data_IF_229727807637
#
_entry.id   IF_229727807637
#
_cell.length_a   1.000
_cell.length_b   1.000
_cell.length_c   1.000
_cell.angle_alpha   90.00
_cell.angle_beta   90.00
_cell.angle_gamma   90.00
#
_symmetry.space_group_name_H-M   'P 1'
#
loop_
_entity.id
_entity.type
_entity.pdbx_description
1 polymer ?
#
# COMPACT_ATOMS: atom_id res chain seq x y z
N UNK A 1 11.43 30.17 68.84
CA UNK A 1 12.33 29.97 67.79
C UNK A 1 11.41 29.02 66.65
N UNK A 2 10.87 30.08 65.80
CA UNK A 2 10.09 29.24 64.79
C UNK A 2 11.01 28.81 63.46
N UNK A 3 11.17 27.49 62.81
CA UNK A 3 12.00 27.81 61.98
C UNK A 3 10.94 27.08 60.47
N UNK A 4 10.74 28.15 60.04
CA UNK A 4 9.96 28.04 58.46
C UNK A 4 10.45 26.87 57.55
N UNK A 5 10.27 26.07 57.01
CA UNK A 5 10.35 25.11 56.29
C UNK A 5 9.95 25.72 54.74
N UNK A 6 10.64 26.82 53.66
CA UNK A 6 10.08 26.72 52.28
C UNK A 6 10.02 25.34 51.34
N UNK A 7 8.96 25.09 51.27
CA UNK A 7 9.06 24.26 50.14
C UNK A 7 8.67 24.74 48.55
N UNK A 8 9.82 23.97 47.99
CA UNK A 8 10.14 24.71 46.50
C UNK A 8 9.56 23.28 45.91
N UNK A 9 8.10 24.01 45.13
CA UNK A 9 7.36 23.11 43.97
C UNK A 9 7.85 23.30 42.90
N UNK A 10 8.59 22.61 42.36
CA UNK A 10 9.02 22.34 41.19
C UNK A 10 8.31 22.02 40.09
N UNK A 11 7.10 22.64 39.28
CA UNK A 11 6.40 22.61 38.40
C UNK A 11 6.88 21.71 36.79
N UNK A 12 7.13 20.80 36.82
CA UNK A 12 7.59 20.07 35.30
C UNK A 12 7.02 20.46 34.65
N UNK A 13 6.51 20.72 33.41
CA UNK A 13 5.62 21.52 32.39
C UNK A 13 5.72 20.19 31.12
N UNK A 14 5.24 19.55 31.48
CA UNK A 14 5.65 18.42 30.49
C UNK A 14 5.09 18.92 29.04
N UNK A 15 5.84 19.34 28.03
CA UNK A 15 5.65 19.60 26.14
C UNK A 15 5.13 18.42 25.97
N UNK A 16 3.87 18.21 25.76
CA UNK A 16 3.61 17.14 24.73
C UNK A 16 3.07 17.38 23.43
N UNK A 17 4.65 16.81 23.02
CA UNK A 17 4.52 17.33 21.10
C UNK A 17 3.45 16.34 20.30
N UNK A 18 2.54 16.67 20.04
CA UNK A 18 2.01 15.58 19.37
C UNK A 18 3.09 15.24 17.75
N UNK A 19 3.03 13.57 17.59
CA UNK A 19 3.61 12.93 17.13
C UNK A 19 2.44 12.79 15.91
N UNK A 20 2.41 13.89 14.91
CA UNK A 20 2.10 13.83 13.62
C UNK A 20 2.81 12.40 13.46
N UNK A 21 2.06 11.20 12.45
CA UNK A 21 2.78 10.38 12.05
C UNK A 21 3.11 10.52 10.77
N UNK A 22 4.58 10.72 11.32
CA UNK A 22 4.96 10.84 9.32
C UNK A 22 5.26 9.53 8.58
N UNK A 23 4.37 10.34 7.17
CA UNK A 23 3.91 9.24 6.47
C UNK A 23 5.27 8.77 5.15
N UNK A 24 6.35 8.51 5.80
CA UNK A 24 7.20 8.54 4.97
C UNK A 24 7.65 7.09 4.37
N UNK A 25 7.98 7.20 3.17
CA UNK A 25 8.68 5.70 2.53
C UNK A 25 9.61 5.27 3.04
N UNK A 26 9.29 4.01 3.14
CA UNK A 26 10.18 2.91 4.17
C UNK A 26 11.26 1.90 3.22
N UNK A 27 12.16 2.25 2.64
CA UNK A 27 13.14 1.21 1.77
C UNK A 27 14.48 0.58 2.92
N UNK A 28 13.97 0.53 4.12
CA UNK A 28 14.96 -0.33 4.78
C UNK A 28 15.26 -1.44 4.48
N UNK A 29 16.16 -2.11 4.60
CA UNK A 29 16.39 -3.40 4.13
C UNK A 29 15.78 -4.26 5.36
N UNK A 30 15.25 -3.95 6.65
CA UNK A 30 13.99 -4.16 7.42
C UNK A 30 12.66 -3.95 6.66
N UNK A 31 12.73 -2.84 6.09
CA UNK A 31 11.03 -2.76 5.69
C UNK A 31 10.90 -3.56 4.19
N UNK A 32 12.39 -4.14 3.77
CA UNK A 32 12.25 -4.77 2.37
C UNK A 32 11.95 -5.70 2.57
N UNK A 33 12.54 -6.67 3.77
CA UNK A 33 12.34 -7.87 4.16
C UNK A 33 11.06 -7.95 4.77
N UNK A 34 9.99 -7.26 6.11
CA UNK A 34 8.95 -7.05 6.12
C UNK A 34 7.97 -7.35 4.89
N UNK A 35 7.90 -6.68 4.08
CA UNK A 35 7.31 -6.53 2.27
C UNK A 35 6.94 -7.70 1.94
N UNK A 36 8.37 -8.56 2.02
CA UNK A 36 8.36 -10.24 1.12
C UNK A 36 7.82 -10.92 2.20
N UNK A 37 8.14 -10.86 3.40
CA UNK A 37 7.23 -11.68 4.50
C UNK A 37 6.05 -11.47 4.41
N UNK A 38 5.35 -10.35 4.21
CA UNK A 38 4.11 -10.40 4.24
C UNK A 38 3.30 -10.49 2.73
N UNK A 39 3.75 -10.54 1.47
CA UNK A 39 4.06 -10.86 0.35
C UNK A 39 3.79 -12.70 0.11
N UNK A 40 4.69 -13.08 1.05
CA UNK A 40 4.24 -14.92 1.10
C UNK A 40 3.36 -15.06 2.06
N UNK A 41 2.89 -14.60 3.08
CA UNK A 41 2.05 -14.50 4.14
C UNK A 41 0.82 -14.41 3.45
N UNK A 42 0.48 -13.79 2.51
CA UNK A 42 -0.61 -13.15 1.84
C UNK A 42 -1.05 -13.80 0.78
N UNK A 43 0.01 -15.27 -0.03
CA UNK A 43 -0.21 -15.86 -1.05
C UNK A 43 -1.14 -16.98 0.03
N UNK A 44 -0.48 -17.81 1.02
CA UNK A 44 -0.90 -18.59 1.73
C UNK A 44 -2.23 -18.22 2.18
N UNK A 45 -2.85 -16.98 2.90
CA UNK A 45 -4.16 -16.30 3.40
C UNK A 45 -5.22 -16.58 2.34
N UNK A 46 -4.43 -15.74 0.20
CA UNK A 46 -4.94 -16.47 -0.78
C UNK A 46 -5.50 -17.84 -0.47
N UNK A 47 -5.03 -18.65 -0.65
CA UNK A 47 -5.32 -20.16 -0.78
C UNK A 47 -6.29 -20.75 0.59
N UNK A 48 -6.30 -19.92 1.78
CA UNK A 48 -7.44 -20.17 2.67
C UNK A 48 -8.31 -20.03 2.61
N UNK A 49 -8.76 -18.46 1.93
CA UNK A 49 -9.85 -17.70 2.10
C UNK A 49 -10.23 -18.01 0.90
N UNK A 50 -9.84 -17.97 -0.32
CA UNK A 50 -10.13 -18.21 -2.12
C UNK A 50 -10.26 -19.80 -2.03
N UNK A 51 -9.32 -20.66 -1.71
CA UNK A 51 -9.02 -21.87 -2.68
C UNK A 51 -7.88 -21.30 -3.15
N UNK A 52 -6.99 -22.59 -3.68
CA UNK A 52 -6.13 -22.90 -5.07
C UNK A 52 -6.65 -22.38 -5.92
N UNK A 53 -7.02 -20.79 -5.98
CA UNK A 53 -7.79 -20.36 -7.59
C UNK A 53 -6.21 -19.27 -8.17
N UNK A 54 -6.03 -20.31 -9.52
CA UNK A 54 -5.18 -19.55 -10.54
C UNK A 54 -5.74 -18.40 -11.49
N UNK A 55 -6.19 -16.95 -11.03
CA UNK A 55 -6.09 -15.91 -11.38
C UNK A 55 -5.93 -15.54 -12.83
N UNK A 56 -6.69 -15.70 -13.63
CA UNK A 56 -5.98 -15.35 -15.22
C UNK A 56 -5.54 -13.61 -15.36
N UNK A 57 -4.40 -13.28 -15.93
CA UNK A 57 -4.23 -11.57 -16.26
C UNK A 57 -5.60 -10.73 -16.08
N UNK A 58 -5.95 -10.55 -15.76
CA UNK A 58 -7.27 -8.82 -15.62
C UNK A 58 -8.33 -9.49 -14.72
N UNK A 59 -8.35 -10.68 -14.02
CA UNK A 59 -9.01 -11.54 -13.24
C UNK A 59 -8.69 -11.01 -11.90
N UNK A 60 -9.71 -11.16 -10.73
CA UNK A 60 -9.57 -10.92 -9.51
C UNK A 60 -10.74 -11.46 -8.37
N UNK A 61 -10.74 -11.96 -7.13
CA UNK A 61 -11.62 -12.01 -6.29
C UNK A 61 -12.01 -11.09 -4.89
N UNK A 62 -13.00 -11.44 -4.63
CA UNK A 62 -13.56 -10.00 -3.73
C UNK A 62 -14.27 -10.47 -2.62
N UNK A 63 -14.21 -10.50 -1.68
CA UNK A 63 -15.26 -11.27 -0.11
C UNK A 63 -16.49 -9.65 -0.17
N UNK A 64 -17.66 -10.30 0.20
CA UNK A 64 -18.14 -9.05 -0.02
C UNK A 64 -18.53 -9.33 1.99
N UNK A 65 -19.09 -8.13 2.56
CA UNK A 65 -19.19 -7.91 4.11
C UNK A 65 -17.99 -7.67 4.83
N UNK A 66 -16.95 -7.64 4.35
CA UNK A 66 -16.01 -7.38 5.39
C UNK A 66 -15.40 -5.26 5.49
N UNK A 67 -15.74 -4.79 5.65
CA UNK A 67 -15.93 -3.73 6.34
C UNK A 67 -14.95 -3.09 7.24
N UNK A 68 -14.49 -3.68 8.18
CA UNK A 68 -13.67 -3.01 9.67
C UNK A 68 -12.08 -3.35 9.75
N UNK A 69 -11.76 -2.51 10.05
CA UNK A 69 -10.26 -2.48 9.96
C UNK A 69 -9.62 -1.38 8.87
N UNK A 70 -8.30 -0.82 9.66
CA UNK A 70 -7.90 -0.38 8.69
C UNK A 70 -7.50 -0.53 7.31
N UNK A 71 -6.98 -0.22 5.85
CA UNK A 71 -7.07 -1.07 5.08
C UNK A 71 -5.43 -0.17 4.57
N UNK A 72 -5.12 -2.16 4.16
CA UNK A 72 -3.47 -2.20 4.07
C UNK A 72 -3.39 -3.08 2.58
N UNK A 73 -2.48 -2.63 2.00
CA UNK A 73 -2.31 -3.22 0.17
C UNK A 73 -0.84 -4.12 0.69
N UNK A 74 -1.02 -5.03 0.10
CA UNK A 74 0.21 -6.30 -0.45
C UNK A 74 0.52 -6.87 -1.55
N UNK A 75 1.83 -6.18 -2.04
CA UNK A 75 1.86 -6.45 -3.37
C UNK A 75 2.97 -7.70 -3.47
N UNK A 76 2.67 -8.30 -4.21
CA UNK A 76 3.99 -9.17 -4.32
C UNK A 76 3.99 -9.20 -6.14
N UNK A 77 5.56 -9.07 -6.11
CA UNK A 77 6.18 -8.96 -7.51
C UNK A 77 6.63 -10.03 -7.94
N UNK A 78 6.67 -10.65 -7.22
CA UNK A 78 7.26 -12.29 -8.04
C UNK A 78 5.96 -13.20 -8.44
N UNK A 79 5.11 -13.25 -8.26
CA UNK A 79 3.89 -13.42 -8.36
C UNK A 79 3.13 -12.42 -9.25
N UNK A 80 3.29 -11.07 -9.37
CA UNK A 80 2.19 -10.56 -9.66
C UNK A 80 0.88 -10.13 -9.53
N UNK A 81 0.64 -9.98 -7.97
CA UNK A 81 -0.55 -9.86 -7.63
C UNK A 81 -0.56 -8.97 -6.29
N UNK A 82 -1.47 -8.58 -6.26
CA UNK A 82 -1.90 -7.60 -5.15
C UNK A 82 -3.20 -7.80 -4.13
N UNK A 83 -3.24 -7.62 -3.20
CA UNK A 83 -3.83 -8.17 -2.37
C UNK A 83 -4.74 -6.86 -0.97
N UNK A 84 -5.92 -6.85 -0.86
CA UNK A 84 -6.55 -5.94 0.13
C UNK A 84 -6.90 -6.73 1.27
N UNK A 85 -6.53 -5.92 2.60
CA UNK A 85 -6.78 -6.42 3.49
C UNK A 85 -7.71 -5.13 4.51
N UNK A 86 -8.53 -5.47 5.06
CA UNK A 86 -8.84 -4.67 6.25
C UNK A 86 -8.72 -5.40 7.68
N UNK A 87 -7.96 -4.98 8.28
CA UNK A 87 -6.78 -5.36 9.32
C UNK A 87 -6.47 -6.49 9.17
N UNK A 88 -6.69 -7.60 9.75
CA UNK A 88 -6.10 -8.82 9.64
C UNK A 88 -6.79 -9.46 8.56
N UNK A 89 -8.08 -9.41 7.98
CA UNK A 89 -8.64 -10.22 7.20
C UNK A 89 -8.50 -9.74 5.70
N UNK A 90 -8.07 -10.77 4.72
CA UNK A 90 -8.33 -10.90 3.34
C UNK A 90 -8.96 -10.27 2.88
N UNK A 91 -9.66 -9.42 2.04
CA UNK A 91 -10.97 -9.02 1.60
C UNK A 91 -10.91 -9.31 -0.81
N UNK A 92 -9.63 -9.51 -0.57
CA UNK A 92 -9.67 -9.05 -1.86
C UNK A 92 -8.33 -9.80 -2.58
N UNK A 93 -8.48 -10.37 -3.47
CA UNK A 93 -7.16 -10.60 -4.46
C UNK A 93 -7.05 -9.97 -5.86
N UNK A 94 -5.80 -9.58 -6.74
CA UNK A 94 -6.10 -9.15 -7.69
C UNK A 94 -4.91 -9.36 -8.72
N UNK A 95 -5.00 -10.14 -10.13
CA UNK A 95 -3.55 -9.77 -10.61
C UNK A 95 -2.77 -8.24 -10.61
N UNK A 96 -1.57 -8.21 -11.23
CA UNK A 96 -1.25 -7.13 -11.14
C UNK A 96 -0.21 -6.56 -12.81
N UNK A 97 0.14 -5.99 -12.98
CA UNK A 97 1.23 -5.89 -13.46
C UNK A 97 2.45 -4.38 -13.01
N UNK A 98 3.78 -4.54 -12.94
CA UNK A 98 5.02 -4.09 -12.28
C UNK A 98 5.68 -3.57 -13.19
N UNK A 99 6.10 -2.95 -12.97
CA UNK A 99 7.74 -2.31 -13.31
C UNK A 99 8.40 -3.40 -14.37
N UNK A 100 8.77 -2.94 -15.33
CA UNK A 100 10.30 -4.05 -16.22
C UNK A 100 11.60 -3.82 -15.50
N UNK A 101 12.41 -4.54 -15.58
CA UNK A 101 13.78 -4.60 -15.36
C UNK A 101 14.64 -3.31 -14.99
N UNK A 102 14.01 -1.93 -16.75
CA UNK A 102 14.40 -1.04 -17.25
C UNK A 102 13.87 -0.16 -15.77
N UNK A 103 12.26 -0.31 -15.55
CA UNK A 103 11.91 0.64 -14.45
C UNK A 103 11.30 -0.23 -13.46
N UNK A 104 12.10 -0.71 -12.55
CA UNK A 104 11.25 -1.41 -11.63
C UNK A 104 10.45 -0.77 -10.88
N UNK A 105 9.72 -1.71 -10.40
CA UNK A 105 8.65 -1.18 -8.72
C UNK A 105 9.70 -1.29 -7.51
N UNK A 106 9.52 0.04 -7.03
CA UNK A 106 10.50 -0.37 -6.07
C UNK A 106 10.08 -1.08 -4.70
N UNK A 107 10.62 -1.66 -3.58
CA UNK A 107 10.20 -3.05 -2.41
C UNK A 107 10.55 -1.85 -1.39
N UNK A 108 9.46 -2.50 -0.39
CA UNK A 108 9.43 -1.65 0.93
C UNK A 108 8.60 -1.44 1.53
N UNK A 109 7.79 -0.04 1.84
CA UNK A 109 6.59 0.00 2.54
C UNK A 109 6.18 1.50 2.43
N UNK A 110 5.47 1.68 1.86
CA UNK A 110 4.41 2.96 1.37
C UNK A 110 3.57 3.61 1.72
N UNK A 111 2.98 4.96 1.97
CA UNK A 111 2.03 5.10 2.26
C UNK A 111 1.29 5.82 0.86
N UNK A 112 0.18 5.84 0.81
CA UNK A 112 -0.95 6.22 -0.65
C UNK A 112 -0.64 7.88 0.31
N UNK A 113 0.07 8.39 -0.84
CA UNK A 113 0.43 10.15 -0.22
C UNK A 113 -0.74 10.74 -1.15
N UNK A 114 -1.16 10.48 -2.78
CA UNK A 114 -2.17 11.25 -3.28
C UNK A 114 -3.18 10.43 -3.71
N UNK A 115 -4.30 10.86 -3.80
CA UNK A 115 -5.17 9.73 -4.66
C UNK A 115 -5.97 11.01 -6.21
N UNK A 116 -6.15 10.14 -7.13
CA UNK A 116 -7.11 10.76 -8.26
C UNK A 116 -7.75 10.32 -8.96
N UNK A 117 -9.01 10.49 -9.15
CA UNK A 117 -10.02 9.45 -9.89
C UNK A 117 -9.26 9.67 -11.34
N UNK A 118 -8.09 10.30 -11.71
CA UNK A 118 -8.04 10.61 -13.54
C UNK A 118 -6.85 11.49 -12.84
N UNK A 119 -5.70 10.59 -13.18
CA UNK A 119 -3.96 11.48 -13.62
C UNK A 119 -3.72 11.54 -14.79
N UNK A 120 -3.03 12.22 -15.37
CA UNK A 120 -2.23 12.04 -16.66
C UNK A 120 -0.60 11.95 -16.10
N UNK A 121 0.22 10.77 -16.51
CA UNK A 121 1.73 11.28 -16.44
C UNK A 121 1.83 11.99 -16.97
N UNK A 122 2.63 13.38 -16.56
CA UNK A 122 3.98 14.20 -17.24
C UNK A 122 4.99 13.49 -17.36
N UNK A 123 5.21 12.29 -17.01
CA UNK A 123 6.71 11.66 -17.56
C UNK A 123 6.19 10.63 -18.99
N UNK A 124 5.90 10.24 -18.96
CA UNK A 124 5.22 9.33 -20.47
C UNK A 124 3.89 9.72 -21.08
N UNK A 125 4.08 10.29 -22.02
CA UNK A 125 3.42 10.78 -22.73
C UNK A 125 1.42 10.47 -22.36
N UNK A 126 1.55 12.12 -21.50
CA UNK A 126 0.24 12.02 -20.98
C UNK A 126 -0.54 10.87 -20.70
N UNK A 127 0.23 9.50 -20.53
CA UNK A 127 -0.72 8.47 -20.16
C UNK A 127 -1.39 8.37 -19.31
N UNK A 128 -2.68 7.85 -19.67
CA UNK A 128 -3.60 7.64 -18.47
C UNK A 128 -3.91 6.81 -17.44
N UNK A 129 -4.02 7.34 -15.81
CA UNK A 129 -3.92 6.36 -15.02
C UNK A 129 -5.56 6.61 -13.95
N UNK A 130 -6.01 6.36 -14.63
CA UNK A 130 -7.15 5.92 -13.81
C UNK A 130 -7.50 5.52 -12.44
N UNK A 131 -7.70 6.22 -11.36
CA UNK A 131 -7.86 5.30 -9.85
C UNK A 131 -6.49 5.73 -9.23
N UNK A 132 -5.62 6.57 -9.40
CA UNK A 132 -4.01 6.98 -8.98
C UNK A 132 -4.03 6.97 -7.55
N UNK A 133 -3.15 6.21 -7.29
CA UNK A 133 -2.56 6.53 -5.80
C UNK A 133 -1.42 6.27 -6.11
N UNK A 134 -0.80 7.66 -5.72
CA UNK A 134 0.26 8.13 -5.40
C UNK A 134 1.03 7.53 -4.49
N UNK A 135 2.60 6.94 -4.52
CA UNK A 135 3.28 6.06 -3.11
C UNK A 135 4.37 6.56 -2.94
N UNK A 136 5.09 7.43 -4.04
CA UNK A 136 6.28 8.21 -3.54
C UNK A 136 6.47 9.60 -4.25
N UNK A 137 7.26 10.67 -3.88
CA UNK A 137 7.35 11.87 -5.00
C UNK A 137 8.12 11.15 -6.26
N UNK A 138 8.68 10.58 -6.45
CA UNK A 138 9.12 9.60 -8.14
C UNK A 138 7.86 9.56 -9.23
N UNK A 139 7.17 9.41 -8.54
CA UNK A 139 5.49 9.05 -9.31
C UNK A 139 5.41 7.71 -10.01
N UNK A 140 5.71 6.74 -8.40
CA UNK A 140 5.31 5.44 -8.98
C UNK A 140 3.68 5.77 -7.74
N UNK A 141 2.91 4.75 -8.16
CA UNK A 141 1.69 4.89 -8.18
C UNK A 141 0.54 3.41 -8.21
N UNK A 142 -0.17 3.47 -7.89
CA UNK A 142 -1.03 2.29 -8.00
C UNK A 142 -2.44 2.50 -9.29
N UNK A 143 -3.08 2.20 -10.24
CA UNK A 143 -3.53 2.71 -11.10
C UNK A 143 -4.43 1.79 -11.92
N UNK A 144 -5.38 1.78 -12.41
CA UNK A 144 -6.07 0.79 -13.38
C UNK A 144 -5.18 1.20 -14.49
N UNK A 145 -5.03 -0.18 -15.76
CA UNK A 145 -3.82 -0.10 -16.24
C UNK A 145 -3.82 -1.29 -17.38
N UNK A 146 -3.42 -1.69 -18.82
CA UNK A 146 -3.24 -2.86 -19.23
C UNK A 146 -2.10 -3.78 -18.40
N UNK A 147 -3.09 -4.77 -18.15
CA UNK A 147 -2.55 -5.83 -17.15
C UNK A 147 -2.14 -7.11 -17.77
N UNK A 148 -1.43 -7.31 -18.32
CA UNK A 148 -0.56 -8.72 -19.08
C UNK A 148 -0.53 -9.90 -18.29
N UNK A 149 -0.41 -9.91 -16.71
CA UNK A 149 0.03 -10.72 -15.76
C UNK A 149 1.80 -11.37 -15.77
N UNK A 150 2.70 -10.15 -16.53
CA UNK A 150 3.61 -10.18 -16.20
C UNK A 150 4.05 -8.18 -16.38
N UNK A 151 5.43 -8.61 -15.50
CA UNK A 151 6.16 -7.20 -15.50
C UNK A 151 6.27 -6.36 -17.01
N UNK A 152 5.23 -4.99 -17.47
CA UNK A 152 5.32 -4.32 -18.30
C UNK A 152 4.87 -3.04 -18.16
N UNK A 153 5.34 -2.46 -17.20
CA UNK A 153 5.17 -0.78 -16.62
C UNK A 153 6.20 -0.31 -16.31
N UNK A 154 6.47 1.45 -16.50
CA UNK A 154 7.37 2.02 -15.97
C UNK A 154 7.40 2.32 -14.72
N UNK A 155 7.26 0.89 -13.83
CA UNK A 155 7.35 1.39 -12.30
C UNK A 155 6.22 1.19 -11.76
N UNK A 156 5.23 1.87 -11.88
CA UNK A 156 3.41 1.84 -11.40
C UNK A 156 3.26 0.53 -11.66
N UNK A 157 2.36 0.21 -10.69
CA UNK A 157 1.51 -1.28 -10.10
C UNK A 157 0.00 -0.57 -10.89
N UNK A 158 -0.20 -1.52 -12.10
CA UNK A 158 -1.35 -1.59 -13.49
C UNK A 158 -2.40 -2.41 -12.68
N UNK A 159 -3.74 -2.06 -12.60
CA UNK A 159 -4.64 -3.08 -12.11
C UNK A 159 -5.78 -3.11 -12.72
N UNK A 160 -6.39 -4.40 -13.01
CA UNK A 160 -7.41 -4.36 -13.79
C UNK A 160 -8.49 -3.31 -13.43
N UNK A 161 -9.39 -2.56 -14.24
CA UNK A 161 -9.82 -1.15 -14.32
C UNK A 161 -11.18 -1.31 -12.97
N UNK A 162 -11.75 -2.38 -12.71
CA UNK A 162 -12.64 -3.02 -12.00
C UNK A 162 -12.24 -3.06 -10.48
N UNK A 163 -11.05 -3.63 -10.29
CA UNK A 163 -10.48 -3.79 -9.35
C UNK A 163 -9.71 -2.40 -8.24
N UNK A 164 -9.24 -1.90 -9.28
CA UNK A 164 -8.48 -0.67 -9.44
C UNK A 164 -9.63 0.25 -8.70
N UNK A 165 -10.91 0.88 -9.19
CA UNK A 165 -11.82 1.52 -8.66
C UNK A 165 -12.43 1.31 -7.67
N UNK A 166 -12.82 -0.24 -7.13
CA UNK A 166 -13.04 -0.58 -6.13
C UNK A 166 -11.84 -0.58 -5.09
N UNK A 167 -10.63 -0.88 -4.78
CA UNK A 167 -9.40 -0.11 -4.05
C UNK A 167 -9.33 0.74 -3.57
N UNK A 168 -9.59 1.76 -4.80
CA UNK A 168 -9.48 3.47 -4.70
C UNK A 168 -10.73 4.10 -3.71
N UNK A 169 -11.64 2.70 -3.57
CA UNK A 169 -12.81 3.81 -2.92
C UNK A 169 -12.69 2.91 -1.63
N UNK A 170 -11.84 2.12 -1.09
CA UNK A 170 -11.79 1.50 0.34
C UNK A 170 -10.79 1.63 0.93
N UNK A 171 -9.25 2.44 0.03
CA UNK A 171 -8.39 2.84 0.73
C UNK A 171 -8.49 4.18 0.78
N UNK A 172 -7.47 5.41 1.66
CA UNK A 172 -7.27 6.53 2.60
C UNK A 172 -5.71 6.59 1.71
N UNK A 173 -5.70 7.99 2.15
CA UNK A 173 -4.70 8.68 2.25
C UNK A 173 -3.89 8.09 3.73
N UNK A 174 -2.74 7.98 3.37
CA UNK A 174 -1.30 7.35 4.57
C UNK A 174 -2.07 5.49 4.56
N UNK A 175 -3.16 5.09 3.76
CA UNK A 175 -3.26 3.60 3.87
C UNK A 175 -1.95 2.93 3.47
N UNK A 176 -1.04 2.22 4.05
CA UNK A 176 0.09 1.16 4.05
C UNK A 176 0.15 0.44 2.94
N UNK A 177 1.06 0.20 2.07
CA UNK A 177 1.19 -0.35 0.59
C UNK A 177 2.54 -1.07 1.04
N UNK A 178 2.53 -2.42 1.28
CA UNK A 178 3.63 -3.24 1.26
C UNK A 178 4.19 -3.96 0.34
N UNK A 179 5.31 -3.70 -0.70
CA UNK A 179 5.71 -3.76 -2.02
C UNK A 179 7.04 -5.03 -1.65
N UNK A 180 6.81 -6.25 -1.22
CA UNK A 180 7.93 -7.56 -1.76
C UNK A 180 7.87 -7.87 -3.04
N UNK A 181 9.12 -8.10 -3.24
CA UNK A 181 9.69 -9.03 -4.62
C UNK A 181 9.61 -10.22 -4.57
#
# INVERSE_FOLDING_TARGET
MNKLALALASSALALSVPLTPAFATIETHEAKTAALEAADQARYDMIEVFGDKQLKPGQYVWRNGVSNGAPRVIVSLSDQMAYLYRGEQLVAVSTMSSGTDKNPTPTGIFPILAKKTMHHSKKYDNAPMPHMQMLDSYGIAIHAGFNPGYPASRGCIRLPAKFAARLYGVTELGSTVFIGA
#
